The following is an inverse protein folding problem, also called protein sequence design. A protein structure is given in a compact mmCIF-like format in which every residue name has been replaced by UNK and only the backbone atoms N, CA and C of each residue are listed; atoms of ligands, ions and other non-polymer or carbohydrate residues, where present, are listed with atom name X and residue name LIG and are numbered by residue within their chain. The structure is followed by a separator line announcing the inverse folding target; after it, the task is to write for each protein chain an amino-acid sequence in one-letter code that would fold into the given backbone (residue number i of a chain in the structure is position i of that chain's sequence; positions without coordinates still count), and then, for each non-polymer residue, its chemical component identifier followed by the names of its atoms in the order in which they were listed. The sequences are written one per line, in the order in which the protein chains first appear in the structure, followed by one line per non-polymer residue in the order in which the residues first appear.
data_IF_664907890575
#
_entry.id   IF_664907890575
#
_cell.length_a   1.000
_cell.length_b   1.000
_cell.length_c   1.000
_cell.angle_alpha   90.00
_cell.angle_beta   90.00
_cell.angle_gamma   90.00
#
_symmetry.space_group_name_H-M   'P 1'
#
loop_
_entity.id
_entity.type
_entity.pdbx_description
1 polymer ?
#
# COMPACT_ATOMS: atom_id res chain seq x y z
N UNK A 1 -31.26 -0.50 -21.28
CA UNK A 1 -30.73 -0.33 -19.81
C UNK A 1 -29.44 -0.52 -20.67
N UNK A 2 -28.62 0.72 -21.19
CA UNK A 2 -27.95 1.90 -20.95
C UNK A 2 -26.80 1.96 -20.90
N UNK A 3 -25.99 1.50 -21.69
CA UNK A 3 -24.52 1.90 -22.13
C UNK A 3 -24.06 3.35 -20.66
N UNK A 4 -24.98 3.77 -20.24
CA UNK A 4 -24.30 5.05 -19.22
C UNK A 4 -24.10 5.04 -18.03
N UNK A 5 -24.15 3.41 -17.60
CA UNK A 5 -23.63 3.20 -16.35
C UNK A 5 -22.05 2.64 -16.18
N UNK A 6 -21.47 2.40 -17.43
CA UNK A 6 -20.54 2.24 -17.37
C UNK A 6 -19.08 3.11 -17.44
N UNK A 7 -19.21 4.67 -17.32
CA UNK A 7 -18.79 5.67 -17.67
C UNK A 7 -18.63 6.24 -15.63
N UNK A 8 -19.16 5.54 -14.68
CA UNK A 8 -19.22 6.68 -13.11
C UNK A 8 -18.29 5.49 -12.78
N UNK A 9 -17.25 4.65 -13.12
CA UNK A 9 -16.61 3.67 -12.20
C UNK A 9 -15.02 4.41 -12.23
N UNK A 10 -14.92 5.34 -13.02
CA UNK A 10 -13.53 6.36 -12.70
C UNK A 10 -13.64 6.86 -11.79
N UNK A 11 -14.80 7.84 -11.20
CA UNK A 11 -15.03 8.97 -10.46
C UNK A 11 -14.99 8.82 -9.34
N UNK A 12 -15.59 7.67 -8.79
CA UNK A 12 -15.95 7.31 -7.84
C UNK A 12 -14.21 6.78 -6.89
N UNK A 13 -14.16 6.12 -7.42
CA UNK A 13 -12.22 5.82 -6.76
C UNK A 13 -11.64 6.86 -6.70
N UNK A 14 -11.45 8.21 -7.51
CA UNK A 14 -11.09 9.32 -7.39
C UNK A 14 -10.94 9.82 -6.29
N UNK A 15 -12.55 10.14 -5.79
CA UNK A 15 -12.85 10.50 -5.18
C UNK A 15 -12.69 10.27 -3.60
N UNK A 16 -12.36 8.84 -3.47
CA UNK A 16 -12.25 7.91 -2.47
C UNK A 16 -10.80 8.25 -2.14
N UNK A 17 -9.95 8.11 -3.32
CA UNK A 17 -8.66 8.03 -3.22
C UNK A 17 -7.69 9.69 -2.57
N UNK A 18 -8.36 10.75 -2.84
CA UNK A 18 -8.35 11.89 -2.23
C UNK A 18 -8.30 12.24 -0.85
N UNK A 19 -9.74 11.56 -0.33
CA UNK A 19 -10.23 11.53 1.10
C UNK A 19 -9.23 10.40 2.19
N UNK A 20 -8.55 9.71 1.26
CA UNK A 20 -8.09 8.58 2.39
C UNK A 20 -6.08 9.14 2.33
N UNK A 21 -6.19 10.26 1.10
CA UNK A 21 -4.87 10.63 1.19
C UNK A 21 -4.47 11.54 1.99
N UNK A 22 -5.70 12.29 2.53
CA UNK A 22 -5.96 13.49 3.19
C UNK A 22 -5.85 13.17 4.64
N UNK A 23 -6.34 12.02 4.80
CA UNK A 23 -6.69 10.69 6.29
C UNK A 23 -5.22 10.35 6.71
N UNK A 24 -4.33 10.07 5.52
CA UNK A 24 -3.41 9.40 5.68
C UNK A 24 -2.57 10.62 6.20
N UNK A 25 -1.99 11.67 5.28
CA UNK A 25 -1.45 12.99 5.59
C UNK A 25 -1.70 13.46 7.64
N UNK A 26 -2.84 13.35 7.53
CA UNK A 26 -3.77 13.32 8.83
C UNK A 26 -3.10 12.70 10.00
N UNK A 27 -2.99 11.26 9.78
CA UNK A 27 -2.62 9.92 10.67
C UNK A 27 -1.10 9.76 10.84
N UNK A 28 -0.19 10.60 10.18
CA UNK A 28 0.87 10.98 10.67
C UNK A 28 1.70 11.88 10.38
N UNK A 29 1.16 12.89 10.37
CA UNK A 29 1.13 14.28 10.74
C UNK A 29 2.02 14.81 9.60
N UNK A 30 2.22 14.19 8.17
CA UNK A 30 2.70 14.76 7.20
C UNK A 30 2.39 16.18 6.83
N UNK A 31 3.10 16.79 6.02
CA UNK A 31 3.06 18.37 5.34
C UNK A 31 4.05 18.11 4.00
N UNK A 32 3.30 18.22 3.47
CA UNK A 32 3.94 18.50 1.70
C UNK A 32 3.72 19.47 0.93
N UNK A 33 5.31 19.66 0.30
CA UNK A 33 4.69 21.00 -0.70
C UNK A 33 3.82 20.72 -1.97
N UNK A 34 3.15 21.44 -2.61
CA UNK A 34 2.28 21.35 -4.01
C UNK A 34 2.70 20.16 -4.95
N UNK A 35 4.04 20.45 -5.28
CA UNK A 35 4.94 19.22 -6.22
C UNK A 35 5.18 18.07 -5.81
N UNK A 36 5.51 18.16 -4.89
CA UNK A 36 6.03 16.81 -3.88
C UNK A 36 4.87 16.29 -3.35
N UNK A 37 3.57 16.92 -3.17
CA UNK A 37 2.49 16.20 -3.15
C UNK A 37 1.91 14.99 -3.55
N UNK A 38 1.66 15.54 -5.30
CA UNK A 38 1.57 14.97 -5.95
C UNK A 38 2.39 13.93 -6.14
N UNK A 39 3.80 13.38 -5.86
CA UNK A 39 4.89 12.98 -6.26
C UNK A 39 4.52 11.86 -5.17
N UNK A 40 4.39 11.84 -3.66
CA UNK A 40 3.74 11.32 -2.99
C UNK A 40 2.40 10.42 -3.19
N UNK A 41 1.55 10.99 -3.38
CA UNK A 41 0.58 10.80 -4.12
C UNK A 41 0.26 9.48 -4.95
N UNK A 42 1.24 9.49 -5.82
CA UNK A 42 1.04 8.63 -6.79
C UNK A 42 1.98 7.46 -6.09
N UNK A 43 3.10 7.58 -5.49
CA UNK A 43 3.92 6.53 -4.24
C UNK A 43 2.73 5.55 -3.46
N UNK A 44 2.10 6.51 -2.80
CA UNK A 44 0.97 6.04 -1.89
C UNK A 44 -0.31 5.54 -2.23
N UNK A 45 -0.52 5.63 -3.80
CA UNK A 45 -1.50 4.75 -4.30
C UNK A 45 -0.87 3.70 -4.97
N UNK A 46 0.03 3.61 -4.99
CA UNK A 46 0.60 2.08 -5.51
C UNK A 46 0.87 1.21 -4.53
N UNK A 47 1.72 1.98 -3.30
CA UNK A 47 1.42 1.12 -2.14
C UNK A 47 0.21 0.43 -1.31
N UNK A 48 -0.72 1.00 -2.12
CA UNK A 48 -2.17 0.67 -1.65
C UNK A 48 -2.56 -0.61 -2.35
N UNK A 49 -2.73 -0.13 -3.69
CA UNK A 49 -2.40 -1.65 -4.81
C UNK A 49 -1.07 -2.55 -4.45
N UNK A 50 -0.32 -2.50 -4.02
CA UNK A 50 0.62 -3.76 -3.39
C UNK A 50 0.09 -4.37 -2.12
N UNK A 51 -0.73 -3.44 -1.49
CA UNK A 51 -1.19 -4.02 -0.14
C UNK A 51 -2.48 -4.85 -0.22
N UNK A 52 -2.92 -4.28 -1.19
CA UNK A 52 -4.27 -4.97 -1.36
C UNK A 52 -3.64 -6.36 -2.17
N UNK A 53 -2.53 -6.16 -3.22
CA UNK A 53 -2.34 -7.51 -3.91
C UNK A 53 -1.94 -8.71 -2.95
N UNK A 54 -1.17 -8.09 -1.68
CA UNK A 54 -0.27 -9.00 -1.01
C UNK A 54 -1.50 -9.62 -0.28
N UNK A 55 -2.49 -8.37 0.19
CA UNK A 55 -4.01 -9.33 1.02
C UNK A 55 -4.58 -10.06 0.48
N UNK A 56 -4.72 -10.10 -0.94
CA UNK A 56 -5.38 -11.32 -1.56
C UNK A 56 -4.65 -12.20 -1.77
N UNK A 57 -3.24 -12.62 -1.65
CA UNK A 57 -2.21 -13.21 -2.26
C UNK A 57 -2.14 -14.36 -0.52
N UNK A 58 -2.90 -13.33 0.93
CA UNK A 58 -2.20 -14.05 1.73
C UNK A 58 -4.02 -14.77 1.70
N UNK A 59 -4.93 -14.12 1.60
CA UNK A 59 -6.33 -15.08 1.67
C UNK A 59 -6.18 -16.25 0.48
N UNK A 60 -5.34 -16.42 -0.54
CA UNK A 60 -5.20 -17.34 -1.34
C UNK A 60 -4.13 -18.71 -0.50
N UNK A 61 -3.29 -18.12 0.38
CA UNK A 61 -2.41 -18.69 1.17
C UNK A 61 -1.28 -18.75 0.64
N UNK A 62 -0.87 -18.01 -0.21
CA UNK A 62 0.77 -17.70 -0.57
C UNK A 62 1.40 -16.68 0.27
N UNK A 63 0.80 -15.98 1.30
CA UNK A 63 1.48 -15.27 2.00
C UNK A 63 1.22 -15.57 3.43
N UNK A 64 1.91 -14.95 4.58
CA UNK A 64 1.66 -15.95 5.95
C UNK A 64 1.33 -14.74 6.86
N UNK A 65 1.00 -13.51 5.71
CA UNK A 65 1.12 -12.19 6.98
C UNK A 65 0.48 -11.35 6.03
N UNK A 66 -0.39 -10.24 6.58
CA UNK A 66 -1.10 -9.46 5.75
C UNK A 66 -0.32 -8.22 5.94
N UNK A 67 0.03 -7.33 4.53
CA UNK A 67 0.37 -6.08 4.98
C UNK A 67 -0.82 -4.52 5.42
N UNK A 68 0.07 -3.39 5.38
CA UNK A 68 -1.21 -2.29 5.70
C UNK A 68 -0.38 -0.96 4.98
N UNK A 69 -1.32 -0.05 4.91
CA UNK A 69 -0.44 1.18 4.99
C UNK A 69 -0.14 1.87 6.10
N UNK A 70 1.06 2.00 6.08
CA UNK A 70 2.39 2.51 6.72
C UNK A 70 2.88 3.69 6.54
N UNK A 71 4.19 4.49 7.39
CA UNK A 71 4.27 5.98 7.52
C UNK A 71 5.17 5.93 6.04
N UNK A 72 5.66 4.85 5.61
CA UNK A 72 6.34 4.70 4.54
C UNK A 72 5.70 4.53 2.86
N UNK A 73 4.46 4.71 3.48
CA UNK A 73 3.64 4.22 1.75
C UNK A 73 3.49 5.42 1.26
N UNK A 74 3.97 6.75 1.35
CA UNK A 74 4.87 7.77 0.98
C UNK A 74 5.58 7.49 -0.14
N UNK A 75 6.59 6.89 0.54
CA UNK A 75 8.42 6.23 0.20
C UNK A 75 8.40 5.41 -1.11
N UNK A 76 9.27 5.78 -1.80
CA UNK A 76 9.29 4.92 -2.77
C UNK A 76 10.27 3.19 -2.43
N UNK A 77 10.29 2.16 -2.54
CA UNK A 77 10.94 1.25 -2.24
C UNK A 77 13.20 1.50 -2.25
N UNK A 78 13.31 2.14 -3.73
CA UNK A 78 14.52 2.77 -3.63
C UNK A 78 14.81 3.72 -2.64
N UNK A 79 14.38 4.66 -2.12
CA UNK A 79 14.63 5.40 -1.32
C UNK A 79 14.54 4.94 0.11
N UNK A 80 13.97 3.97 0.21
CA UNK A 80 13.89 2.59 2.08
C UNK A 80 15.25 2.07 1.99
N UNK A 81 15.96 2.43 1.14
CA UNK A 81 17.49 1.63 1.27
C UNK A 81 18.21 2.30 1.77
N UNK A 82 18.48 2.44 3.18
CA UNK A 82 19.98 2.15 4.00
C UNK A 82 20.46 0.91 3.46
N UNK A 83 21.40 0.89 2.36
CA UNK A 83 22.42 0.08 2.35
C UNK A 83 23.19 -0.59 3.55
N UNK A 84 22.68 -1.26 4.24
CA UNK A 84 22.99 -2.20 4.89
C UNK A 84 22.99 -3.91 4.10
N UNK A 85 24.30 -3.74 3.24
CA UNK A 85 24.68 -4.76 2.62
C UNK A 85 25.43 -5.66 3.36
N UNK A 86 25.52 -6.42 4.17
CA UNK A 86 25.54 -8.16 4.60
C UNK A 86 24.19 -8.52 4.48
N UNK A 87 25.07 -10.05 3.37
CA UNK A 87 24.53 -10.86 2.93
C UNK A 87 23.66 -11.65 4.00
N UNK A 88 22.07 -11.16 4.01
CA UNK A 88 21.08 -12.13 4.70
C UNK A 88 21.02 -13.02 3.57
N UNK A 89 20.64 -14.67 3.35
CA UNK A 89 19.99 -15.63 3.21
C UNK A 89 19.33 -15.56 3.96
N UNK A 90 17.87 -14.79 3.58
CA UNK A 90 16.41 -15.10 3.95
C UNK A 90 16.50 -16.29 3.90
N UNK A 91 16.57 -17.55 5.36
CA UNK A 91 15.73 -18.40 5.64
C UNK A 91 14.60 -18.24 5.59
N UNK A 92 13.61 -18.63 4.46
CA UNK A 92 12.22 -19.00 4.85
C UNK A 92 11.94 -19.79 6.06
N UNK A 93 12.05 -19.18 7.22
CA UNK A 93 11.87 -20.16 8.38
C UNK A 93 9.82 -20.53 8.42
N UNK A 94 9.48 -21.47 7.71
CA UNK A 94 8.37 -21.60 7.51
C UNK A 94 7.75 -21.52 9.08
N UNK A 95 6.22 -20.69 9.00
CA UNK A 95 5.72 -20.36 10.33
C UNK A 95 4.59 -22.19 10.50
N UNK A 96 5.00 -21.98 11.46
CA UNK A 96 4.48 -23.42 12.37
C UNK A 96 3.10 -23.27 12.57
N UNK A 97 2.26 -24.55 11.70
CA UNK A 97 0.53 -24.26 12.09
C UNK A 97 0.13 -24.50 13.93
N UNK A 98 0.17 -23.28 14.28
CA UNK A 98 0.25 -23.25 15.60
C UNK A 98 -1.54 -22.34 16.14
N UNK A 99 -2.31 -23.06 15.95
CA UNK A 99 -3.56 -22.66 17.00
C UNK A 99 -3.44 -21.33 17.42
N UNK A 100 -4.65 -20.86 16.13
CA UNK A 100 -5.53 -20.10 17.54
C UNK A 100 -7.14 -20.67 17.61
N UNK A 101 -7.16 -19.99 18.84
CA UNK A 101 -8.50 -21.00 19.28
C UNK A 101 -10.11 -19.61 19.07
#
# INVERSE_FOLDING_TARGET
MSEQESLLIDLDTEQDVDGKWETYKKKFNKVYEPEEDRIHRGIWEESQRQVAIHNRDYEEGKYTYTTGINQFSDMKPEDRGCRCRHNAKVIAHPPEPGVYE
#
